data_IF_722402096949
#
_entry.id   IF_722402096949
#
_cell.length_a   1.000
_cell.length_b   1.000
_cell.length_c   1.000
_cell.angle_alpha   90.00
_cell.angle_beta   90.00
_cell.angle_gamma   90.00
#
_symmetry.space_group_name_H-M   'P 1'
#
loop_
_entity.id
_entity.type
_entity.pdbx_description
1 polymer ?
#
# COMPACT_ATOMS: atom_id res chain seq x y z
N UNK A 1 14.08 4.37 10.22
CA UNK A 1 13.24 3.69 9.30
C UNK A 1 12.97 4.57 8.40
N UNK A 2 12.96 4.18 7.10
CA UNK A 2 12.55 5.50 5.52
C UNK A 2 10.95 5.68 5.54
N UNK A 3 10.19 6.55 5.92
CA UNK A 3 8.60 6.81 5.81
C UNK A 3 9.04 5.95 4.33
N UNK A 4 7.45 5.43 4.78
CA UNK A 4 7.23 4.08 3.04
C UNK A 4 6.62 5.47 2.50
N UNK A 5 7.15 5.41 0.87
CA UNK A 5 6.60 6.10 -0.01
C UNK A 5 5.11 5.72 -0.29
N UNK A 6 4.19 6.43 -0.03
CA UNK A 6 2.78 5.90 -0.80
C UNK A 6 2.09 5.53 -2.48
N UNK A 7 3.26 6.36 -3.25
CA UNK A 7 3.13 6.21 -4.83
C UNK A 7 4.10 5.32 -4.89
N UNK A 8 4.89 4.86 -4.07
CA UNK A 8 5.88 3.45 -4.44
C UNK A 8 4.81 2.31 -4.15
N UNK A 9 4.51 2.35 -2.62
CA UNK A 9 3.68 1.26 -2.37
C UNK A 9 2.25 0.94 -3.40
N UNK A 10 1.70 2.00 -3.87
CA UNK A 10 0.08 1.73 -4.39
C UNK A 10 1.01 1.22 -6.05
N UNK A 11 1.94 1.60 -6.36
CA UNK A 11 2.64 0.78 -7.81
C UNK A 11 3.03 -0.31 -7.86
N UNK A 12 3.36 -0.57 -6.24
CA UNK A 12 3.25 -2.30 -6.07
C UNK A 12 2.14 -2.89 -6.00
N UNK A 13 1.18 -2.81 -5.11
CA UNK A 13 -0.14 -3.27 -5.48
C UNK A 13 -0.82 -3.31 -6.72
N UNK A 14 -0.60 -2.35 -7.63
CA UNK A 14 -1.09 -2.53 -8.87
C UNK A 14 0.00 -3.17 -10.23
N UNK A 15 1.13 -3.61 -9.40
CA UNK A 15 2.04 -4.38 -10.18
C UNK A 15 1.30 -6.26 -9.70
N UNK A 16 0.82 -6.33 -9.00
CA UNK A 16 0.47 -7.34 -7.52
C UNK A 16 -0.98 -7.96 -8.38
N UNK A 17 -1.96 -6.96 -8.41
CA UNK A 17 -2.99 -6.81 -9.38
C UNK A 17 -2.63 -7.31 -10.95
N UNK A 18 -1.82 -6.69 -11.78
CA UNK A 18 -1.49 -7.36 -12.69
C UNK A 18 -0.71 -8.06 -12.95
N UNK A 19 -0.68 -8.87 -12.02
CA UNK A 19 0.17 -10.06 -12.32
C UNK A 19 -1.06 -11.38 -12.02
N UNK A 20 -1.81 -11.14 -10.77
CA UNK A 20 -2.96 -11.41 -11.18
C UNK A 20 -3.65 -11.69 -12.63
N UNK A 21 -4.09 -10.88 -13.40
CA UNK A 21 -4.97 -10.25 -14.35
C UNK A 21 -3.81 -11.11 -15.39
N UNK A 22 -2.57 -11.09 -15.66
CA UNK A 22 -1.87 -11.56 -16.72
C UNK A 22 -1.43 -13.26 -16.67
N UNK A 23 -1.51 -13.91 -15.50
CA UNK A 23 -0.98 -14.88 -15.14
C UNK A 23 -2.17 -16.30 -15.78
N UNK A 24 -1.70 -17.04 -16.75
CA UNK A 24 -2.48 -17.86 -17.31
C UNK A 24 -2.80 -19.31 -16.99
N UNK A 25 -1.77 -19.52 -16.00
CA UNK A 25 -2.23 -20.78 -15.06
C UNK A 25 -1.66 -20.68 -13.85
N UNK A 26 -3.46 -20.65 -12.67
CA UNK A 26 -3.34 -19.76 -11.76
C UNK A 26 -2.44 -20.99 -10.55
N UNK A 27 -0.82 -20.51 -10.40
CA UNK A 27 -0.20 -21.30 -9.10
C UNK A 27 -0.92 -20.55 -7.92
N UNK A 28 -1.71 -21.30 -7.51
CA UNK A 28 -2.32 -21.20 -6.40
C UNK A 28 -1.49 -21.05 -5.15
N UNK A 29 -0.47 -21.42 -4.65
CA UNK A 29 0.89 -21.20 -3.67
C UNK A 29 1.78 -19.55 -3.93
N UNK A 30 1.85 -19.52 -4.96
CA UNK A 30 2.22 -17.89 -5.44
C UNK A 30 1.34 -16.79 -5.43
N UNK A 31 -0.26 -16.98 -5.62
CA UNK A 31 -1.18 -16.56 -5.42
C UNK A 31 -1.14 -16.35 -3.87
N UNK A 32 -0.99 -17.25 -3.05
CA UNK A 32 -1.37 -16.77 -2.00
C UNK A 32 -0.65 -15.94 -1.05
N UNK A 33 1.04 -16.07 -1.73
CA UNK A 33 2.70 -15.01 -1.07
C UNK A 33 2.09 -13.51 -1.63
N UNK A 34 1.47 -13.57 -2.85
CA UNK A 34 0.81 -11.83 -3.53
C UNK A 34 -0.58 -11.68 -3.15
N UNK A 35 -1.42 -12.25 -2.60
CA UNK A 35 -1.95 -11.49 -1.62
C UNK A 35 -1.70 -11.16 -0.07
N UNK A 36 -0.53 -12.13 0.28
CA UNK A 36 -0.53 -11.79 1.59
C UNK A 36 1.32 -10.87 1.33
N UNK A 37 1.22 -10.16 0.61
CA UNK A 37 2.47 -9.69 -0.03
C UNK A 37 1.48 -7.92 -0.07
N UNK A 38 0.03 -8.19 -1.01
CA UNK A 38 -0.79 -6.99 -0.90
C UNK A 38 -1.90 -6.40 0.27
N UNK A 39 -1.76 -7.41 0.85
CA UNK A 39 -2.11 -7.30 2.78
C UNK A 39 -1.04 -6.45 3.65
N UNK A 40 -0.04 -6.59 3.69
CA UNK A 40 1.11 -5.81 4.37
C UNK A 40 1.25 -4.48 3.56
N UNK A 41 1.21 -4.24 2.32
CA UNK A 41 1.36 -2.98 1.94
C UNK A 41 -0.06 -2.44 2.21
N UNK A 42 -1.32 -2.65 1.91
CA UNK A 42 -2.27 -2.00 2.99
C UNK A 42 -2.45 -1.42 4.00
N UNK A 43 -1.91 -2.83 4.60
CA UNK A 43 -1.76 -2.37 6.47
C UNK A 43 -0.41 -1.12 6.35
N UNK A 44 0.26 -1.29 6.10
CA UNK A 44 1.09 -0.06 5.90
C UNK A 44 1.06 0.98 5.01
N UNK A 45 0.13 1.27 3.62
CA UNK A 45 -0.42 2.24 3.97
C UNK A 45 -1.31 3.54 4.34
N UNK A 46 -2.09 2.59 5.01
CA UNK A 46 -3.09 2.86 6.04
C UNK A 46 -2.67 3.57 7.25
N UNK A 47 -1.38 3.22 7.77
CA UNK A 47 -0.18 3.66 9.08
C UNK A 47 -0.04 4.75 8.31
N UNK A 48 0.46 5.01 7.60
CA UNK A 48 0.86 6.20 6.34
C UNK A 48 0.32 7.67 6.35
N UNK A 49 -1.11 6.92 5.91
CA UNK A 49 -2.13 7.67 5.33
C UNK A 49 -2.83 8.46 6.52
N UNK A 50 -2.85 8.01 7.93
CA UNK A 50 -3.21 8.36 8.73
C UNK A 50 -2.14 9.66 9.30
N UNK A 51 -0.78 8.91 9.39
CA UNK A 51 0.26 10.39 9.74
C UNK A 51 0.01 11.59 9.41
N UNK A 52 0.17 11.26 7.60
CA UNK A 52 -0.28 12.18 6.99
C UNK A 52 -1.52 13.14 7.41
N UNK A 53 -2.54 12.40 7.18
CA UNK A 53 -3.49 13.42 7.60
C UNK A 53 -3.58 13.84 9.46
N UNK A 54 -2.97 13.11 10.24
CA UNK A 54 -2.38 13.77 11.48
C UNK A 54 -1.55 15.77 10.75
N UNK A 55 -0.18 15.05 10.15
CA UNK A 55 0.09 16.40 10.13
C UNK A 55 -0.69 17.74 9.47
N UNK A 56 -1.27 17.25 8.74
CA UNK A 56 -2.18 18.17 7.86
C UNK A 56 -3.31 18.69 8.86
N UNK A 57 -4.26 17.95 9.68
CA UNK A 57 -4.76 18.69 11.13
C UNK A 57 -3.86 19.64 11.98
N UNK A 58 -2.60 19.19 12.31
CA UNK A 58 -1.69 20.00 13.21
C UNK A 58 -1.34 21.25 11.99
N UNK A 59 -1.30 21.78 10.89
CA UNK A 59 -1.13 22.67 10.16
C UNK A 59 -2.04 23.40 10.39
N UNK A 60 -3.22 22.84 9.85
CA UNK A 60 -4.47 23.54 10.12
C UNK A 60 -4.95 24.43 11.33
N UNK A 61 -4.67 23.37 12.38
CA UNK A 61 -5.09 23.73 13.97
C UNK A 61 -3.87 25.11 14.51
N UNK A 62 -2.56 25.33 13.56
CA UNK A 62 -1.75 26.41 13.69
C UNK A 62 -2.21 27.75 13.20
N UNK A 63 -2.81 27.34 12.24
CA UNK A 63 -3.48 28.59 11.03
C UNK A 63 -5.15 29.48 11.84
N UNK A 64 -5.37 28.63 12.81
CA UNK A 64 -6.41 29.26 13.57
C UNK A 64 -6.47 29.96 14.71
#
# INVERSE_FOLDING_TARGET
>A
MKKVDINEALKKLESIADWFENESEVDVEKGMEKVKEGVGLIKMLRGRLKEVQNEFNEIKAGLE
#
